data_IF_821958529282
#
_entry.id   IF_821958529282
#
_cell.length_a   1.000
_cell.length_b   1.000
_cell.length_c   1.000
_cell.angle_alpha   90.00
_cell.angle_beta   90.00
_cell.angle_gamma   90.00
#
_symmetry.space_group_name_H-M   'P 1'
#
loop_
_entity.id
_entity.type
_entity.pdbx_description
1 polymer ?
#
# COMPACT_ATOMS: atom_id res chain seq x y z
N UNK A 1 3.35 17.07 7.11
CA UNK A 1 4.13 17.39 5.79
C UNK A 1 2.96 15.61 5.25
N UNK A 2 2.44 15.78 4.02
CA UNK A 2 1.38 14.52 3.79
C UNK A 2 2.27 13.57 2.38
N UNK A 3 2.22 12.47 2.72
CA UNK A 3 2.85 11.48 1.68
C UNK A 3 2.99 11.73 0.30
N UNK A 4 1.50 12.75 -0.11
CA UNK A 4 1.36 12.66 -1.60
C UNK A 4 1.80 14.05 -2.35
N UNK A 5 2.20 14.75 -0.87
CA UNK A 5 3.31 16.30 -1.41
C UNK A 5 4.77 15.73 -1.50
N UNK A 6 5.35 14.60 -1.34
CA UNK A 6 6.38 14.13 -1.46
C UNK A 6 6.74 13.13 -3.03
N UNK A 7 5.71 12.66 -3.11
CA UNK A 7 5.30 11.84 -4.79
C UNK A 7 3.96 12.40 -5.27
N UNK A 8 4.64 13.16 -5.95
CA UNK A 8 3.57 13.91 -7.20
C UNK A 8 3.83 12.86 -8.15
N UNK A 9 2.69 12.84 -9.54
CA UNK A 9 2.85 11.99 -10.41
C UNK A 9 3.59 12.16 -11.63
N UNK A 10 3.50 14.10 -11.60
CA UNK A 10 4.45 14.21 -12.73
C UNK A 10 5.56 14.74 -11.63
N UNK A 11 7.25 15.09 -12.10
CA UNK A 11 8.06 15.44 -11.76
C UNK A 11 8.87 15.38 -10.38
N UNK A 12 7.97 14.01 -9.71
CA UNK A 12 8.50 13.42 -8.82
C UNK A 12 9.95 12.49 -8.68
N UNK A 13 10.41 12.03 -7.52
CA UNK A 13 11.32 10.93 -7.38
C UNK A 13 11.09 9.56 -8.37
N UNK A 14 12.49 9.12 -8.32
CA UNK A 14 12.17 7.54 -9.51
C UNK A 14 11.62 6.96 -8.54
N UNK A 15 10.91 5.69 -8.94
CA UNK A 15 10.05 4.94 -8.47
C UNK A 15 10.81 3.57 -7.75
N UNK A 16 12.01 3.92 -7.53
CA UNK A 16 12.67 3.23 -6.19
C UNK A 16 12.53 3.64 -4.98
N UNK A 17 13.01 5.26 -5.05
CA UNK A 17 12.99 6.37 -3.88
C UNK A 17 11.53 6.28 -3.56
N UNK A 18 10.60 6.01 -4.24
CA UNK A 18 8.78 6.04 -4.20
C UNK A 18 8.44 4.70 -3.30
N UNK A 19 9.22 3.71 -3.57
CA UNK A 19 8.71 2.22 -3.49
C UNK A 19 9.22 2.72 -1.82
N UNK A 20 10.43 3.21 -1.64
CA UNK A 20 11.38 3.05 -0.24
C UNK A 20 10.33 3.72 0.76
N UNK A 21 9.58 4.98 0.36
CA UNK A 21 8.54 5.95 0.85
C UNK A 21 7.47 4.87 0.93
N UNK A 22 6.64 4.03 -0.04
CA UNK A 22 5.96 3.57 0.59
C UNK A 22 5.91 1.54 1.12
N UNK A 23 7.28 1.48 1.57
CA UNK A 23 7.34 0.11 2.15
C UNK A 23 7.16 0.79 3.65
N UNK A 24 7.72 2.04 4.18
CA UNK A 24 7.00 2.89 5.41
C UNK A 24 5.40 2.89 5.99
N UNK A 25 4.61 2.97 4.64
CA UNK A 25 3.41 2.71 4.70
C UNK A 25 3.11 1.13 4.72
N UNK A 26 3.37 0.44 4.34
CA UNK A 26 3.51 -0.80 4.43
C UNK A 26 3.60 -1.16 5.80
N UNK A 27 4.62 -1.43 5.80
CA UNK A 27 4.84 -1.73 7.71
C UNK A 27 4.00 -0.96 8.48
N UNK A 28 3.53 0.00 8.43
CA UNK A 28 2.22 0.38 9.48
C UNK A 28 0.84 -0.38 8.77
N UNK A 29 0.88 -0.98 8.37
CA UNK A 29 0.08 -1.43 8.02
C UNK A 29 -0.11 -3.23 8.47
N UNK A 30 1.33 -3.43 8.00
CA UNK A 30 1.46 -4.89 8.42
C UNK A 30 1.68 -4.93 10.26
N UNK A 31 2.28 -3.78 10.78
CA UNK A 31 1.85 -3.74 12.19
C UNK A 31 0.34 -3.84 12.47
N UNK A 32 -0.20 -2.94 12.11
CA UNK A 32 -1.65 -2.88 12.41
C UNK A 32 -2.47 -4.25 11.98
N UNK A 33 -1.99 -5.16 10.85
CA UNK A 33 -3.00 -6.12 10.39
C UNK A 33 -2.21 -7.41 11.83
N UNK A 34 -0.98 -7.23 12.00
CA UNK A 34 -0.73 -8.14 13.44
C UNK A 34 -1.46 -7.75 14.29
N UNK A 35 -1.23 -6.91 14.73
CA UNK A 35 -2.20 -6.39 16.02
C UNK A 35 -3.61 -6.54 15.97
N UNK A 36 -4.12 -6.24 15.07
CA UNK A 36 -5.87 -5.97 15.44
C UNK A 36 -6.50 -7.04 14.21
N UNK A 37 -5.15 -8.33 13.98
CA UNK A 37 -5.39 -9.07 12.89
C UNK A 37 -6.82 -10.24 13.23
N UNK A 38 -7.37 -10.32 14.81
CA UNK A 38 -8.54 -10.75 15.07
C UNK A 38 -9.68 -10.19 16.00
N UNK A 39 -10.00 -9.01 16.02
CA UNK A 39 -10.94 -8.05 16.58
C UNK A 39 -12.05 -8.04 15.41
N UNK A 40 -12.95 -7.86 16.19
CA UNK A 40 -14.35 -7.47 15.27
C UNK A 40 -14.47 -6.44 14.21
N UNK A 41 -13.42 -5.26 14.51
CA UNK A 41 -13.72 -4.37 13.93
C UNK A 41 -12.49 -4.53 12.51
N UNK A 42 -12.13 -5.77 12.13
CA UNK A 42 -11.42 -6.11 10.90
C UNK A 42 -12.37 -5.88 9.73
N UNK A 43 -13.08 -5.90 9.35
CA UNK A 43 -13.55 -5.53 8.05
C UNK A 43 -13.47 -4.33 7.80
N UNK A 44 -14.03 -2.92 8.42
CA UNK A 44 -13.42 -1.81 8.17
C UNK A 44 -12.20 -1.36 8.25
N UNK A 45 -11.49 -2.04 9.04
CA UNK A 45 -9.90 -1.52 9.09
C UNK A 45 -9.26 -2.33 7.75
N UNK A 46 -9.40 -3.27 7.38
CA UNK A 46 -9.16 -4.35 6.21
C UNK A 46 -9.07 -3.57 4.87
N UNK A 47 -10.58 -2.93 4.83
CA UNK A 47 -11.03 -1.82 3.83
C UNK A 47 -9.88 -0.81 4.00
N UNK A 48 -10.16 -0.04 4.82
CA UNK A 48 -9.15 1.04 5.03
C UNK A 48 -7.44 0.67 4.49
N UNK A 49 -7.29 -0.54 5.35
CA UNK A 49 -6.06 -0.62 4.73
C UNK A 49 -5.61 -1.26 3.31
N UNK A 50 -6.33 -1.78 2.88
CA UNK A 50 -6.37 -2.03 1.58
C UNK A 50 -6.14 -0.60 0.61
N UNK A 51 -7.31 0.24 0.58
CA UNK A 51 -7.51 1.31 0.16
C UNK A 51 -5.72 1.94 0.17
N UNK A 52 -5.45 2.28 1.21
CA UNK A 52 -4.19 3.12 1.48
C UNK A 52 -3.02 2.44 1.00
N UNK A 53 -3.10 0.76 0.94
CA UNK A 53 -2.08 -0.06 0.34
C UNK A 53 -2.20 0.21 -1.32
N UNK A 54 -3.26 -0.06 -1.84
CA UNK A 54 -3.86 0.85 -3.69
C UNK A 54 -3.44 2.05 -3.61
N UNK A 55 -3.45 2.69 -2.87
CA UNK A 55 -2.95 4.39 -3.39
C UNK A 55 -1.90 4.62 -3.25
N UNK A 56 -1.07 3.96 -2.23
CA UNK A 56 0.25 3.67 -2.40
C UNK A 56 1.34 3.03 -3.50
N UNK A 57 0.75 1.73 -3.69
CA UNK A 57 1.01 1.34 -4.86
C UNK A 57 1.23 2.02 -6.37
N UNK A 58 -0.14 2.86 -6.25
CA UNK A 58 -0.66 4.07 -7.65
C UNK A 58 0.22 5.08 -7.54
N UNK A 59 1.04 5.35 -6.48
CA UNK A 59 2.07 6.76 -6.22
C UNK A 59 3.09 6.18 -6.69
N UNK A 60 3.68 4.80 -6.28
CA UNK A 60 5.01 4.46 -6.55
C UNK A 60 5.03 4.07 -8.23
N UNK A 61 3.99 3.86 -8.89
CA UNK A 61 3.78 3.87 -10.24
C UNK A 61 3.93 4.98 -10.98
N UNK A 62 3.40 6.43 -10.37
CA UNK A 62 2.49 7.21 -10.85
C UNK A 62 1.30 6.91 -11.82
N UNK A 63 0.72 6.26 -11.22
CA UNK A 63 -0.50 5.92 -11.82
C UNK A 63 -1.77 6.47 -11.80
N UNK A 64 -2.60 6.36 -12.35
CA UNK A 64 -4.33 7.14 -12.33
C UNK A 64 -4.85 5.67 -11.88
N UNK A 65 -5.77 6.23 -10.92
CA UNK A 65 -6.64 5.40 -10.30
C UNK A 65 -7.74 4.67 -11.13
N UNK A 66 -7.40 4.47 -12.19
CA UNK A 66 -8.40 3.39 -13.58
C UNK A 66 -7.53 2.56 -13.53
N UNK A 67 -6.48 2.25 -13.25
CA UNK A 67 -5.42 0.98 -13.19
C UNK A 67 -5.63 0.06 -12.29
N UNK A 68 -6.17 -1.32 -12.33
CA UNK A 68 -6.49 -2.19 -11.48
C UNK A 68 -5.26 -2.72 -10.49
N UNK A 69 -5.72 -2.68 -9.47
CA UNK A 69 -4.69 -3.16 -8.04
C UNK A 69 -4.33 -4.17 -8.48
N UNK A 70 -4.32 -5.34 -9.09
CA UNK A 70 -3.36 -6.52 -9.45
C UNK A 70 -2.53 -5.99 -10.59
N UNK A 71 -2.60 -4.80 -11.32
CA UNK A 71 -1.50 -4.45 -12.33
C UNK A 71 -0.62 -3.47 -11.82
N UNK A 72 -1.25 -2.83 -10.99
CA UNK A 72 -0.23 -1.78 -10.62
C UNK A 72 1.03 -2.59 -9.14
N UNK A 73 0.24 -3.51 -8.99
CA UNK A 73 0.83 -4.41 -7.95
C UNK A 73 2.24 -5.56 -8.31
N UNK A 74 2.26 -5.26 -9.88
CA UNK A 74 2.78 -5.91 -10.81
C UNK A 74 3.65 -4.61 -11.32
N UNK A 75 3.44 -4.06 -11.68
CA UNK A 75 4.33 -3.14 -11.84
C UNK A 75 5.21 -2.12 -11.17
N UNK A 76 4.65 -2.08 -9.94
CA UNK A 76 5.36 -1.77 -9.05
C UNK A 76 6.28 -2.65 -8.27
N UNK A 77 6.32 -4.18 -8.20
CA UNK A 77 6.73 -5.13 -8.01
C UNK A 77 6.41 -4.88 -6.19
N UNK A 78 4.91 -4.50 -6.06
CA UNK A 78 4.51 -4.82 -5.05
C UNK A 78 3.97 -6.09 -4.42
N UNK A 79 3.75 -6.98 -3.63
CA UNK A 79 2.64 -7.73 -3.34
C UNK A 79 1.29 -7.45 -2.49
N UNK A 80 0.99 -7.77 -2.67
CA UNK A 80 -0.42 -7.75 -2.54
C UNK A 80 -1.22 -7.56 -1.27
N UNK A 81 -1.71 -6.61 -0.60
CA UNK A 81 -1.70 -6.45 0.73
C UNK A 81 -2.47 -8.39 1.38
N UNK A 82 -3.83 -8.59 0.63
CA UNK A 82 -4.41 -10.02 1.25
C UNK A 82 -3.51 -10.61 1.33
N UNK A 83 -2.30 -11.10 0.63
CA UNK A 83 -1.10 -11.80 0.57
C UNK A 83 -0.57 -11.88 2.13
N UNK A 84 -0.27 -11.05 2.03
CA UNK A 84 0.89 -10.34 3.19
C UNK A 84 -0.34 -10.62 4.56
N UNK A 85 -1.51 -10.46 4.33
CA UNK A 85 -2.15 -10.64 5.72
C UNK A 85 -2.68 -12.28 6.37
N UNK A 86 -2.44 -12.82 4.96
CA UNK A 86 -2.26 -14.44 4.98
C UNK A 86 -1.09 -14.63 5.39
N UNK A 87 -0.36 -14.16 5.63
CA UNK A 87 1.48 -15.22 5.76
C UNK A 87 1.52 -14.58 7.69
N UNK A 88 0.86 -13.11 7.67
CA UNK A 88 1.04 -12.85 9.09
C UNK A 88 -0.19 -13.57 10.27
N UNK A 89 -1.10 -14.45 9.35
CA UNK A 89 -1.69 -14.81 10.37
C UNK A 89 -1.34 -16.48 11.08
N UNK A 90 -0.79 -16.94 10.33
CA UNK A 90 0.24 -18.06 9.88
C UNK A 90 0.96 -18.10 11.37
#
# INVERSE_FOLDING_TARGET
MSLARLIPNIGGPRQDRRKLLASVVVSVFTYGIAIWGGVSEMETYRRKVAAGHRISALRVACAFRTISNDAVCVITNMMRIEVIAIELKQ
#
